data_IF_522695274198
#
_entry.id   IF_522695274198
#
_cell.length_a   1.000
_cell.length_b   1.000
_cell.length_c   1.000
_cell.angle_alpha   90.00
_cell.angle_beta   90.00
_cell.angle_gamma   90.00
#
_symmetry.space_group_name_H-M   'P 1'
#
loop_
_entity.id
_entity.type
_entity.pdbx_description
1 polymer ?
#
# COMPACT_ATOMS: atom_id res chain seq x y z
N UNK A 1 -0.64 10.41 -14.71
CA UNK A 1 0.17 9.30 -14.61
C UNK A 1 0.86 7.72 -15.36
N UNK A 2 0.76 7.92 -16.49
CA UNK A 2 1.18 7.41 -17.45
C UNK A 2 1.95 7.28 -18.38
N UNK A 3 2.80 8.61 -18.26
CA UNK A 3 4.00 9.02 -18.98
C UNK A 3 5.31 8.98 -18.07
N UNK A 4 5.82 7.75 -19.08
CA UNK A 4 7.25 7.41 -18.49
C UNK A 4 8.57 8.68 -18.35
N UNK A 5 8.21 9.72 -18.94
CA UNK A 5 9.12 10.88 -19.06
C UNK A 5 9.25 11.25 -17.76
N UNK A 6 8.56 11.74 -17.15
CA UNK A 6 8.51 12.29 -15.87
C UNK A 6 7.65 11.88 -14.47
N UNK A 7 8.57 11.39 -13.64
CA UNK A 7 8.23 11.13 -12.24
C UNK A 7 7.01 11.65 -11.57
N UNK A 8 6.42 11.15 -10.87
CA UNK A 8 4.97 11.67 -10.26
C UNK A 8 5.29 12.94 -9.26
N UNK A 9 5.12 14.17 -9.17
CA UNK A 9 4.90 15.38 -8.39
C UNK A 9 3.59 15.26 -7.26
N UNK A 10 3.95 15.75 -6.46
CA UNK A 10 2.27 15.88 -5.54
C UNK A 10 1.02 16.31 -6.29
N UNK A 11 1.34 17.04 -6.95
CA UNK A 11 0.30 17.52 -7.75
C UNK A 11 -0.47 17.16 -8.91
N UNK A 12 0.53 16.31 -9.42
CA UNK A 12 0.17 15.39 -10.65
C UNK A 12 -0.54 14.13 -9.91
N UNK A 13 0.21 13.63 -8.51
CA UNK A 13 -0.68 12.36 -7.75
C UNK A 13 -1.98 12.91 -7.82
N UNK A 14 -1.83 14.07 -6.73
CA UNK A 14 -3.30 14.76 -6.03
C UNK A 14 -4.75 14.68 -7.73
N UNK A 15 -4.08 15.40 -8.33
CA UNK A 15 -5.07 15.27 -10.07
C UNK A 15 -5.30 14.24 -10.39
N UNK A 16 -4.57 13.34 -10.33
CA UNK A 16 -4.55 11.86 -10.76
C UNK A 16 -5.93 11.11 -9.58
N UNK A 17 -5.80 10.88 -8.55
CA UNK A 17 -6.18 10.47 -7.48
C UNK A 17 -7.75 10.62 -7.07
N UNK A 18 -7.76 12.24 -6.98
CA UNK A 18 -8.71 13.23 -6.71
C UNK A 18 -8.03 13.84 -5.01
N UNK A 19 -8.23 14.82 -4.60
CA UNK A 19 -7.78 15.68 -3.45
C UNK A 19 -8.12 14.80 -1.80
N UNK A 20 -9.75 13.97 -1.86
CA UNK A 20 -9.44 13.24 -1.22
C UNK A 20 -9.37 12.12 -0.73
N UNK A 21 -9.03 11.43 -1.82
CA UNK A 21 -7.58 9.85 -1.65
C UNK A 21 -6.49 10.90 -1.47
N UNK A 22 -5.85 12.00 -1.99
CA UNK A 22 -4.51 12.23 -1.71
C UNK A 22 -4.27 12.56 -0.29
N UNK A 23 -5.12 13.12 0.37
CA UNK A 23 -5.42 12.91 1.96
C UNK A 23 -5.27 11.70 2.62
N UNK A 24 -5.71 10.25 2.28
CA UNK A 24 -5.05 9.21 2.45
C UNK A 24 -3.86 8.92 2.14
N UNK A 25 -3.61 9.02 0.93
CA UNK A 25 -2.27 8.70 0.53
C UNK A 25 -1.27 9.56 1.03
N UNK A 26 -1.58 10.81 1.49
CA UNK A 26 -0.41 11.59 2.02
C UNK A 26 -0.35 10.86 4.10
N UNK A 27 -1.43 10.41 4.64
CA UNK A 27 -1.56 9.85 5.89
C UNK A 27 -1.17 8.68 5.96
N UNK A 28 -0.89 7.72 4.61
CA UNK A 28 -0.46 6.52 4.37
C UNK A 28 1.38 6.68 4.55
N UNK A 29 2.06 7.84 3.65
CA UNK A 29 3.27 8.19 3.80
C UNK A 29 3.32 8.52 5.19
N UNK A 30 3.00 9.46 5.61
CA UNK A 30 3.72 9.99 7.12
C UNK A 30 3.23 8.66 8.67
N UNK A 31 2.70 7.91 8.19
CA UNK A 31 2.49 6.45 8.60
C UNK A 31 3.51 5.80 8.56
N UNK A 32 4.11 5.66 7.19
CA UNK A 32 5.35 4.77 7.29
C UNK A 32 6.48 5.38 7.19
N UNK A 33 6.87 7.13 7.39
CA UNK A 33 8.11 7.61 8.04
C UNK A 33 7.86 7.41 9.33
N UNK A 34 7.02 7.54 9.95
CA UNK A 34 6.93 7.80 11.70
C UNK A 34 7.21 6.55 12.31
N UNK A 35 6.69 5.35 11.43
CA UNK A 35 6.81 4.01 11.97
C UNK A 35 8.02 3.38 11.85
N UNK A 36 8.78 3.88 10.68
CA UNK A 36 9.72 3.43 10.17
C UNK A 36 10.80 3.82 9.57
N UNK A 37 11.07 5.16 10.57
CA UNK A 37 12.09 6.02 10.22
C UNK A 37 13.70 5.43 9.34
N UNK A 38 13.87 6.21 8.52
CA UNK A 38 15.24 5.35 7.97
C UNK A 38 14.94 4.23 7.10
N UNK A 39 13.88 3.39 6.81
CA UNK A 39 14.09 1.66 7.21
C UNK A 39 13.73 1.88 5.18
N UNK A 40 13.14 3.12 4.75
CA UNK A 40 12.51 2.75 2.94
C UNK A 40 13.65 3.35 2.61
N UNK A 41 14.09 3.37 1.36
CA UNK A 41 14.12 4.27 0.06
C UNK A 41 12.95 4.28 -0.60
N UNK A 42 12.03 5.13 -0.85
CA UNK A 42 10.35 4.99 -1.55
C UNK A 42 11.55 5.17 -3.12
N UNK A 43 10.46 4.37 -3.86
CA UNK A 43 11.31 4.34 -5.23
C UNK A 43 9.54 4.27 -6.13
N UNK A 44 10.05 5.44 -7.26
CA UNK A 44 8.68 5.42 -8.57
C UNK A 44 9.36 4.31 -9.45
N UNK A 45 8.51 3.83 -9.29
CA UNK A 45 7.94 2.12 -10.88
C UNK A 45 7.08 2.81 -11.79
N UNK A 46 7.89 2.76 -13.31
CA UNK A 46 7.13 2.94 -14.10
C UNK A 46 6.48 1.32 -14.51
N UNK A 47 5.39 0.91 -14.45
CA UNK A 47 5.03 -0.34 -14.62
C UNK A 47 4.35 -0.63 -16.31
N UNK A 48 4.61 0.50 -17.32
CA UNK A 48 4.02 0.55 -18.78
C UNK A 48 2.99 1.69 -18.66
N UNK A 49 2.39 1.82 -19.90
CA UNK A 49 1.43 2.33 -20.40
C UNK A 49 -0.30 2.15 -19.49
N UNK A 50 -0.40 0.70 -19.24
CA UNK A 50 -0.88 0.03 -18.43
C UNK A 50 -1.08 0.17 -16.89
N UNK A 51 -0.11 0.38 -16.48
CA UNK A 51 -0.02 0.31 -15.07
C UNK A 51 0.24 1.83 -14.47
N UNK A 52 0.80 2.67 -15.37
CA UNK A 52 1.49 3.45 -15.12
C UNK A 52 2.36 3.70 -13.84
N UNK A 53 2.95 4.96 -13.09
CA UNK A 53 3.62 4.88 -11.74
C UNK A 53 3.06 4.32 -10.61
N UNK A 54 4.25 3.62 -9.62
CA UNK A 54 3.77 3.40 -8.56
C UNK A 54 4.95 3.58 -7.35
N UNK A 55 4.13 3.46 -6.17
CA UNK A 55 5.29 4.09 -5.41
C UNK A 55 6.09 3.03 -4.61
N UNK A 56 6.99 2.07 -4.26
CA UNK A 56 7.07 0.47 -3.76
C UNK A 56 8.13 1.76 -2.50
N UNK A 57 7.85 0.95 -1.02
CA UNK A 57 8.58 0.66 -0.27
C UNK A 57 9.23 -1.41 -0.13
N UNK A 58 10.63 -0.85 -0.08
CA UNK A 58 10.73 -2.17 0.29
C UNK A 58 12.16 -1.61 0.91
N UNK A 59 13.16 -2.99 1.80
CA UNK A 59 13.97 -2.96 2.17
C UNK A 59 14.75 -4.21 1.14
N UNK A 60 14.72 -5.32 1.92
CA UNK A 60 15.54 -7.14 1.26
C UNK A 60 14.18 -7.39 0.67
N UNK A 61 12.85 -7.54 1.16
CA UNK A 61 11.68 -7.72 0.26
C UNK A 61 10.47 -6.76 0.49
N UNK A 62 9.75 -6.71 -0.27
CA UNK A 62 8.84 -6.25 -0.54
C UNK A 62 7.87 -5.58 0.63
N UNK A 63 7.67 -4.37 0.95
CA UNK A 63 6.68 -3.96 2.20
C UNK A 63 5.56 -3.51 1.81
N UNK A 64 5.13 -2.22 0.97
CA UNK A 64 4.04 -2.08 0.43
C UNK A 64 4.63 -1.39 -1.25
N UNK A 65 3.21 -1.31 -1.66
CA UNK A 65 3.66 -0.28 -3.19
C UNK A 65 2.26 0.38 -3.18
N UNK A 66 2.58 1.78 -3.26
CA UNK A 66 1.22 2.66 -3.15
C UNK A 66 1.15 2.91 -4.94
N UNK A 67 0.07 2.55 -5.24
CA UNK A 67 -0.59 3.19 -6.70
C UNK A 67 -1.67 3.47 -7.04
N UNK A 68 -1.38 4.77 -7.60
CA UNK A 68 -2.33 5.73 -8.24
C UNK A 68 -3.03 5.37 -9.34
N UNK A 69 -4.40 4.96 -9.32
CA UNK A 69 -6.04 4.69 -10.41
C UNK A 69 -6.35 6.14 -10.55
N UNK A 70 -6.76 6.23 -12.17
CA UNK A 70 -7.87 7.11 -11.94
C UNK A 70 -8.82 7.26 -10.87
N UNK A 71 -8.90 8.69 -10.09
CA UNK A 71 -9.64 8.45 -8.43
C UNK A 71 -9.69 7.88 -7.79
N UNK A 72 -8.60 7.64 -7.08
CA UNK A 72 -8.30 6.42 -6.36
C UNK A 72 -7.04 5.76 -6.11
N UNK A 73 -6.60 4.77 -5.22
CA UNK A 73 -5.22 4.69 -5.09
C UNK A 73 -5.35 3.21 -4.64
N UNK A 74 -4.58 2.17 -5.24
CA UNK A 74 -4.24 0.80 -3.86
C UNK A 74 -3.18 0.82 -3.20
N UNK A 75 -3.24 0.19 -2.26
CA UNK A 75 -2.08 0.27 -1.18
C UNK A 75 -1.94 -1.94 -1.62
N UNK A 76 -0.66 -2.06 -1.99
CA UNK A 76 -0.38 -3.52 -2.55
C UNK A 76 0.59 -4.04 -1.02
N UNK A 77 0.07 -5.13 -0.74
CA UNK A 77 1.32 -5.41 0.30
C UNK A 77 1.26 -6.99 0.21
N UNK A 78 3.03 -7.34 0.40
CA UNK A 78 3.23 -8.97 0.05
C UNK A 78 3.04 -9.54 1.31
N UNK A 79 2.08 -10.43 1.59
CA UNK A 79 2.77 -11.25 2.62
C UNK A 79 3.25 -12.66 2.91
N UNK A 80 4.42 -12.80 2.91
CA UNK A 80 5.12 -14.29 3.28
C UNK A 80 4.19 -14.79 4.34
N UNK A 81 4.91 -16.42 4.73
CA UNK A 81 4.17 -17.12 5.46
C UNK A 81 3.61 -16.90 7.20
N UNK A 82 4.90 -16.41 7.72
CA UNK A 82 4.49 -15.99 8.96
C UNK A 82 3.44 -14.55 9.47
N UNK A 83 3.75 -14.05 7.78
CA UNK A 83 3.15 -12.72 8.34
C UNK A 83 1.86 -12.67 7.98
N UNK A 84 0.81 -14.13 6.77
CA UNK A 84 0.00 -14.69 7.02
C UNK A 84 -1.01 -15.13 7.80
N UNK A 85 -0.44 -16.12 8.64
CA UNK A 85 -0.85 -16.44 9.74
C UNK A 85 -1.24 -15.31 10.98
N UNK A 86 -0.43 -14.20 10.70
CA UNK A 86 -0.72 -13.65 11.63
C UNK A 86 -2.00 -12.19 11.32
N UNK A 87 -1.87 -12.07 9.55
CA UNK A 87 -2.86 -11.18 9.34
C UNK A 87 -4.16 -11.67 9.25
N UNK A 88 -4.44 -13.42 9.33
CA UNK A 88 -5.64 -13.93 9.52
C UNK A 88 -6.53 -13.80 10.92
N UNK A 89 -5.67 -13.65 11.49
CA UNK A 89 -6.19 -13.59 13.08
C UNK A 89 -7.14 -12.46 13.34
N UNK A 90 -6.72 -11.48 12.35
CA UNK A 90 -7.41 -10.35 12.70
C UNK A 90 -8.42 -9.76 11.30
N UNK A 91 -8.32 -10.47 10.86
CA UNK A 91 -9.90 -10.57 9.29
C UNK A 91 -10.82 -10.14 10.07
N UNK A 92 -11.08 -11.24 10.65
CA UNK A 92 -12.86 -10.45 11.16
C UNK A 92 -13.06 -9.24 12.15
N UNK A 93 -11.79 -8.81 12.22
CA UNK A 93 -11.86 -7.06 12.66
C UNK A 93 -11.58 -6.04 11.75
N UNK A 94 -11.31 -6.61 10.56
CA UNK A 94 -11.32 -5.54 9.32
C UNK A 94 -12.38 -5.47 8.81
N UNK A 95 -12.88 -4.52 7.83
CA UNK A 95 -13.92 -3.98 7.06
C UNK A 95 -13.81 -4.83 5.85
N UNK A 96 -15.45 -5.39 5.86
CA UNK A 96 -15.75 -6.49 4.84
C UNK A 96 -14.65 -6.33 3.38
N UNK A 97 -14.98 -5.41 3.06
CA UNK A 97 -14.10 -5.79 1.19
C UNK A 97 -12.85 -5.48 1.57
N UNK A 98 -11.90 -5.38 2.50
CA UNK A 98 -10.57 -5.38 3.30
C UNK A 98 -10.49 -6.85 3.25
N UNK A 99 -11.38 -7.99 3.57
CA UNK A 99 -11.01 -8.98 4.16
C UNK A 99 -11.65 -10.04 2.76
N UNK A 100 -12.36 -9.45 1.65
CA UNK A 100 -13.14 -10.13 0.80
C UNK A 100 -11.82 -10.30 -0.21
N UNK A 101 -11.01 -8.78 -0.29
CA UNK A 101 -9.92 -8.95 -1.03
C UNK A 101 -8.38 -9.69 -0.51
N UNK A 102 -8.21 -9.63 0.92
CA UNK A 102 -7.24 -10.85 1.28
C UNK A 102 -7.83 -12.13 1.19
N UNK A 103 -8.87 -12.50 1.33
CA UNK A 103 -9.44 -13.71 0.95
C UNK A 103 -9.01 -14.15 -0.75
N UNK A 104 -9.84 -13.47 -1.20
CA UNK A 104 -9.22 -13.78 -3.09
C UNK A 104 -8.00 -13.66 -3.37
N UNK A 105 -7.10 -12.84 -2.58
CA UNK A 105 -5.53 -12.50 -3.00
C UNK A 105 -5.07 -14.01 -3.05
N UNK A 106 -4.53 -13.31 -4.27
CA UNK A 106 -3.73 -14.61 -5.23
C UNK A 106 -2.12 -14.89 -4.16
N UNK A 107 -1.60 -15.97 -3.84
CA UNK A 107 -0.84 -16.49 -3.57
C UNK A 107 0.34 -17.02 -4.50
N UNK A 108 1.17 -15.85 -4.69
CA UNK A 108 2.64 -16.11 -5.51
C UNK A 108 3.87 -16.66 -5.31
N UNK A 109 4.64 -17.33 -5.55
CA UNK A 109 6.38 -18.04 -4.87
C UNK A 109 6.71 -17.00 -4.03
N UNK A 110 6.75 -15.39 -4.15
CA UNK A 110 7.11 -14.61 -2.59
C UNK A 110 5.87 -13.76 -2.32
N UNK A 111 4.95 -14.65 -1.92
CA UNK A 111 4.04 -14.05 -0.87
C UNK A 111 2.72 -14.12 -1.35
N UNK A 112 1.62 -13.68 -0.87
CA UNK A 112 -0.02 -13.56 -0.85
C UNK A 112 0.13 -11.86 -1.22
N UNK A 113 -0.37 -11.42 -2.50
CA UNK A 113 -1.01 -10.29 -2.74
C UNK A 113 -1.70 -9.50 -2.46
N UNK A 114 -1.98 -8.90 -1.39
CA UNK A 114 -3.16 -7.73 -1.26
C UNK A 114 -2.92 -6.46 -1.54
N UNK A 115 -3.89 -6.19 -2.68
CA UNK A 115 -4.38 -4.86 -3.28
C UNK A 115 -5.34 -4.63 -2.58
N UNK A 116 -5.67 -3.39 -1.93
CA UNK A 116 -6.95 -2.86 -1.16
C UNK A 116 -6.97 -1.16 -1.65
N UNK A 117 -8.69 -1.01 -1.89
CA UNK A 117 -8.41 0.39 -2.44
C UNK A 117 -8.48 0.95 -1.10
N UNK A 118 -7.71 2.22 -1.03
CA UNK A 118 -8.15 3.38 0.11
C UNK A 118 -8.70 3.85 0.08
N UNK A 119 -10.51 3.69 0.25
CA UNK A 119 -10.86 4.02 -0.11
C UNK A 119 -12.26 5.33 1.31
N UNK A 120 -11.67 4.42 2.45
CA UNK A 120 -12.48 5.23 3.38
C UNK A 120 -11.54 5.69 4.56
N UNK A 121 -11.67 6.43 6.08
CA UNK A 121 -10.95 6.06 6.87
C UNK A 121 -10.68 4.92 8.12
N UNK A 122 -11.74 3.98 8.10
CA UNK A 122 -12.37 2.91 8.32
C UNK A 122 -10.88 2.26 7.23
N UNK A 123 -10.61 2.29 5.61
CA UNK A 123 -10.03 1.26 5.46
C UNK A 123 -8.18 1.74 5.54
N UNK A 124 -8.44 2.88 5.50
CA UNK A 124 -6.85 3.39 6.07
C UNK A 124 -6.80 3.10 7.64
N UNK A 125 -7.31 2.86 8.49
CA UNK A 125 -6.82 2.31 9.84
C UNK A 125 -6.81 0.72 9.51
N UNK A 126 -7.37 0.04 8.78
CA UNK A 126 -7.29 -1.42 8.61
C UNK A 126 -6.07 -1.25 7.81
N UNK A 127 -5.76 -0.95 6.62
CA UNK A 127 -4.25 -0.74 5.91
C UNK A 127 -3.34 -0.44 6.57
N UNK A 128 -3.15 0.25 7.72
CA UNK A 128 -2.74 0.60 8.87
C UNK A 128 -1.65 -0.88 10.08
N UNK A 129 -3.04 -1.07 9.94
CA UNK A 129 -2.92 -2.28 11.02
C UNK A 129 -2.39 -3.53 10.12
N UNK A 130 -2.70 -3.85 8.77
CA UNK A 130 -1.76 -4.61 8.33
C UNK A 130 -0.45 -4.24 7.75
N UNK A 131 0.04 -2.79 7.99
CA UNK A 131 0.96 -3.25 7.74
C UNK A 131 2.11 -3.20 8.78
N UNK A 132 1.75 -2.81 9.95
CA UNK A 132 1.97 -3.32 11.64
C UNK A 132 2.87 -4.74 11.46
N UNK A 133 1.44 -5.60 10.79
CA UNK A 133 1.51 -7.30 11.28
C UNK A 133 2.85 -7.25 9.53
N UNK A 134 2.81 -6.44 9.01
CA UNK A 134 3.95 -6.90 7.44
C UNK A 134 5.06 -6.59 8.41
N UNK A 135 5.32 -5.53 9.01
CA UNK A 135 6.73 -5.24 9.68
C UNK A 135 6.66 -4.33 11.10
N UNK A 136 6.33 -5.49 11.87
CA UNK A 136 6.46 -4.44 13.09
C UNK A 136 7.60 -2.82 12.84
N UNK A 137 6.78 -2.13 13.71
CA UNK A 137 8.05 -0.85 13.94
C UNK A 137 8.72 -1.43 14.92
N UNK A 138 10.24 -0.94 15.08
CA UNK A 138 10.94 -0.92 15.94
C UNK A 138 10.50 0.39 17.48
N UNK A 139 10.58 -0.34 18.32
CA UNK A 139 10.59 1.22 19.54
C UNK A 139 11.75 1.77 19.11
N UNK A 140 11.51 3.41 19.08
CA UNK A 140 12.35 4.36 19.15
C UNK A 140 13.28 4.38 20.48
#
# INVERSE_FOLDING_TARGET
MVDRGKEPDPQSVTAWIGPENYQRWVSTLEFIETNYPGVFQPEWLFGGKKHGWSLRFKKSKSFCTLIPELNQFLLLIVFGAVERQKAELILPKLNSHVREDYLSATTYHDGKWLAVAVDSEEVLTDVKRLLVIKRKPKPS
#
